data_IF_687334440111
#
_entry.id   IF_687334440111
#
_cell.length_a   1.000
_cell.length_b   1.000
_cell.length_c   1.000
_cell.angle_alpha   90.00
_cell.angle_beta   90.00
_cell.angle_gamma   90.00
#
_symmetry.space_group_name_H-M   'P 1'
#
loop_
_entity.id
_entity.type
_entity.pdbx_description
1 polymer ?
#
# COMPACT_ATOMS: atom_id res chain seq x y z
N UNK A 1 -53.16 35.40 -17.74
CA UNK A 1 -51.83 34.76 -17.57
C UNK A 1 -51.01 34.13 -17.51
N UNK A 2 -49.71 34.49 -17.87
CA UNK A 2 -48.78 34.08 -18.28
C UNK A 2 -47.71 33.06 -16.98
N UNK A 3 -48.14 31.76 -17.73
CA UNK A 3 -47.59 30.77 -16.38
C UNK A 3 -45.70 30.86 -17.26
N UNK A 4 -45.19 31.15 -15.12
CA UNK A 4 -43.59 31.22 -15.21
C UNK A 4 -43.13 29.70 -15.33
N UNK A 5 -42.25 29.41 -16.33
CA UNK A 5 -41.90 28.31 -16.47
C UNK A 5 -40.65 28.21 -15.79
N UNK A 6 -40.16 27.24 -14.39
CA UNK A 6 -39.74 27.32 -13.44
C UNK A 6 -38.37 26.32 -14.54
N UNK A 7 -37.26 27.44 -14.75
CA UNK A 7 -36.08 26.95 -15.20
C UNK A 7 -35.19 26.04 -14.06
N UNK A 8 -35.18 24.86 -14.21
CA UNK A 8 -34.04 24.07 -13.02
C UNK A 8 -32.48 24.78 -13.64
N UNK A 9 -31.67 25.15 -12.92
CA UNK A 9 -30.85 25.32 -13.17
C UNK A 9 -29.81 24.25 -13.26
N UNK A 10 -29.52 23.48 -13.89
CA UNK A 10 -28.70 21.95 -13.62
C UNK A 10 -27.41 22.37 -13.61
N UNK A 11 -26.59 22.71 -12.81
CA UNK A 11 -25.46 22.87 -12.21
C UNK A 11 -24.61 22.37 -12.96
N UNK A 12 -23.41 22.25 -14.06
CA UNK A 12 -22.63 21.77 -15.02
C UNK A 12 -21.53 21.60 -14.32
N UNK A 13 -21.20 20.43 -13.76
CA UNK A 13 -19.95 20.60 -13.28
C UNK A 13 -18.90 20.59 -14.73
N UNK A 14 -17.67 21.08 -14.53
CA UNK A 14 -16.67 20.86 -15.25
C UNK A 14 -15.62 19.68 -15.29
N UNK A 15 -14.98 19.26 -16.05
CA UNK A 15 -14.42 18.08 -15.78
C UNK A 15 -13.58 17.48 -14.32
N UNK A 16 -12.84 18.70 -14.78
CA UNK A 16 -11.99 19.07 -13.28
C UNK A 16 -13.00 18.69 -11.93
N UNK A 17 -13.73 19.33 -12.19
CA UNK A 17 -14.60 19.74 -10.96
C UNK A 17 -15.22 18.46 -10.65
N UNK A 18 -15.91 17.63 -11.65
CA UNK A 18 -16.24 16.52 -11.37
C UNK A 18 -15.13 15.27 -11.17
N UNK A 19 -14.00 15.06 -11.79
CA UNK A 19 -12.97 14.46 -10.77
C UNK A 19 -12.26 14.54 -9.64
N UNK A 20 -12.42 15.78 -9.08
CA UNK A 20 -12.17 16.39 -8.04
C UNK A 20 -13.42 15.92 -7.04
N UNK A 21 -14.70 15.73 -7.47
CA UNK A 21 -15.92 15.58 -6.52
C UNK A 21 -15.60 13.75 -6.66
N UNK A 22 -14.79 13.26 -7.72
CA UNK A 22 -15.22 11.89 -7.48
C UNK A 22 -13.76 10.97 -6.46
N UNK A 23 -12.61 12.43 -6.32
CA UNK A 23 -11.74 11.55 -5.69
C UNK A 23 -12.48 12.04 -4.27
N UNK A 24 -12.66 12.94 -3.99
CA UNK A 24 -13.31 13.48 -2.22
C UNK A 24 -14.26 12.03 -2.38
N UNK A 25 -14.72 11.38 -2.71
CA UNK A 25 -16.02 10.56 -2.46
C UNK A 25 -15.74 8.99 -2.66
N UNK A 26 -14.25 8.75 -2.70
CA UNK A 26 -13.86 7.48 -3.63
C UNK A 26 -14.17 6.61 -2.54
N UNK A 27 -13.84 7.04 -1.30
CA UNK A 27 -14.22 6.01 0.08
C UNK A 27 -15.91 6.18 0.29
N UNK A 28 -16.69 6.59 -0.22
CA UNK A 28 -17.98 6.65 -0.11
C UNK A 28 -18.98 5.81 -1.11
N UNK A 29 -18.38 5.53 -1.96
CA UNK A 29 -19.17 4.93 -2.88
C UNK A 29 -18.47 3.05 -3.34
N UNK A 30 -19.68 2.58 -3.30
CA UNK A 30 -19.09 1.03 -3.37
C UNK A 30 -18.25 1.07 -4.50
N UNK A 31 -16.92 0.08 -4.61
CA UNK A 31 -16.02 -0.30 -5.56
C UNK A 31 -16.53 -1.69 -5.66
N UNK A 32 -17.45 -2.07 -7.41
CA UNK A 32 -17.43 -3.51 -7.61
C UNK A 32 -16.20 -4.45 -7.65
N UNK A 33 -16.22 -5.64 -7.51
CA UNK A 33 -15.07 -6.05 -7.67
C UNK A 33 -13.64 -5.57 -7.19
N UNK A 34 -13.66 -5.46 -6.06
CA UNK A 34 -12.39 -4.33 -5.62
C UNK A 34 -11.31 -5.79 -5.00
N UNK A 35 -10.48 -5.33 -5.02
CA UNK A 35 -8.78 -5.94 -4.18
C UNK A 35 -8.09 -5.58 -3.08
N UNK A 36 -8.27 -5.78 -2.32
CA UNK A 36 -7.28 -5.33 -1.17
C UNK A 36 -6.27 -6.67 -1.00
N UNK A 37 -4.98 -5.78 -0.37
CA UNK A 37 -3.68 -6.85 -0.47
C UNK A 37 -3.41 -6.30 0.89
N UNK A 38 -3.05 -7.97 1.84
CA UNK A 38 -2.56 -7.14 3.02
C UNK A 38 -0.94 -7.99 3.13
N UNK A 39 -0.34 -7.35 2.85
CA UNK A 39 1.17 -7.72 3.53
C UNK A 39 1.62 -7.66 4.76
N UNK A 40 1.17 -9.12 5.59
CA UNK A 40 1.62 -9.17 6.58
C UNK A 40 2.72 -10.37 6.86
N UNK A 41 3.63 -8.33 7.05
CA UNK A 41 5.09 -8.32 7.39
C UNK A 41 5.71 -8.63 8.98
N UNK A 42 4.76 -8.65 10.21
CA UNK A 42 5.01 -8.25 11.31
C UNK A 42 3.57 -9.19 12.14
N UNK A 43 3.79 -9.65 13.04
CA UNK A 43 2.57 -10.09 14.29
C UNK A 43 2.15 -8.75 14.75
N UNK A 44 1.29 -8.07 14.46
CA UNK A 44 0.48 -7.50 15.09
C UNK A 44 -0.62 -7.23 16.04
N UNK A 45 -0.69 -8.53 16.46
CA UNK A 45 -1.95 -8.84 16.56
C UNK A 45 -3.29 -9.24 15.88
N UNK A 46 -3.25 -9.52 15.11
CA UNK A 46 -4.12 -9.52 13.78
C UNK A 46 -5.00 -8.08 13.22
N UNK A 47 -4.35 -7.33 13.97
CA UNK A 47 -5.11 -5.67 13.39
C UNK A 47 -5.24 -5.51 12.20
N UNK A 48 -3.86 -5.66 11.52
CA UNK A 48 -3.66 -5.71 9.53
C UNK A 48 -4.61 -6.73 8.96
N UNK A 49 -4.53 -7.86 9.96
CA UNK A 49 -5.57 -8.66 9.11
C UNK A 49 -7.47 -8.29 9.29
N UNK A 50 -7.48 -7.89 10.37
CA UNK A 50 -9.31 -7.46 11.07
C UNK A 50 -9.61 -6.66 10.11
N UNK A 51 -8.96 -5.65 10.08
CA UNK A 51 -9.27 -4.08 9.52
C UNK A 51 -9.90 -4.40 7.29
N UNK A 52 -8.70 -4.48 7.22
CA UNK A 52 -9.52 -5.37 5.81
C UNK A 52 -10.67 -6.00 5.47
N UNK A 53 -10.57 -7.08 6.52
CA UNK A 53 -11.70 -8.54 6.72
C UNK A 53 -12.99 -7.77 6.77
N UNK A 54 -13.03 -6.25 7.56
CA UNK A 54 -14.21 -5.92 8.07
C UNK A 54 -14.72 -4.82 6.61
N UNK A 55 -13.29 -4.54 6.22
CA UNK A 55 -13.70 -3.81 4.90
C UNK A 55 -14.57 -4.43 3.66
N UNK A 56 -14.35 -5.64 4.09
CA UNK A 56 -15.12 -6.91 2.72
C UNK A 56 -16.34 -7.08 2.99
N UNK A 57 -16.87 -6.77 4.47
CA UNK A 57 -18.40 -6.87 4.51
C UNK A 57 -19.55 -5.89 4.38
N UNK A 58 -20.39 -6.07 4.67
CA UNK A 58 -21.91 -5.32 4.00
C UNK A 58 -21.61 -4.09 4.62
N UNK A 59 -21.64 -3.30 3.50
CA UNK A 59 -22.04 -1.16 3.62
C UNK A 59 -20.79 -1.02 3.72
N UNK A 60 -19.82 -1.35 3.34
CA UNK A 60 -18.14 -1.06 3.44
C UNK A 60 -18.31 -0.84 1.80
N UNK A 61 -17.21 0.59 1.70
CA UNK A 61 -16.62 0.92 0.10
C UNK A 61 -16.35 -0.47 -0.51
N UNK A 62 -15.79 -1.28 0.27
CA UNK A 62 -15.41 -2.73 -0.35
C UNK A 62 -15.77 -3.96 -0.49
N UNK A 63 -17.41 -3.79 -0.19
CA UNK A 63 -18.28 -4.63 0.12
C UNK A 63 -17.90 -6.10 -1.06
N UNK A 64 -17.64 -7.05 -0.29
CA UNK A 64 -17.55 -8.38 -1.20
C UNK A 64 -15.72 -8.36 -2.59
N UNK A 65 -15.06 -7.54 -1.88
CA UNK A 65 -13.62 -7.13 -2.76
C UNK A 65 -12.55 -8.17 -2.21
N UNK A 66 -12.10 -8.52 -3.44
CA UNK A 66 -11.41 -9.87 -3.21
C UNK A 66 -9.89 -9.52 -2.16
N UNK A 67 -9.84 -10.58 -1.27
CA UNK A 67 -8.73 -10.59 -0.45
C UNK A 67 -7.60 -11.14 -0.35
N UNK A 68 -6.60 -10.22 -1.09
CA UNK A 68 -5.25 -11.53 -1.22
C UNK A 68 -4.35 -11.06 -0.15
N UNK A 69 -3.64 -12.06 0.65
CA UNK A 69 -2.81 -12.01 2.00
C UNK A 69 -1.13 -12.60 1.01
N UNK A 70 -0.63 -10.95 1.79
CA UNK A 70 1.17 -11.50 1.29
C UNK A 70 2.18 -11.54 2.28
N UNK A 71 3.12 -12.84 2.43
CA UNK A 71 3.92 -12.42 3.53
C UNK A 71 5.29 -12.55 2.58
N UNK A 72 6.24 -12.46 3.36
CA UNK A 72 7.70 -12.32 2.82
C UNK A 72 8.70 -13.76 3.50
N UNK A 73 8.96 -14.22 2.74
CA UNK A 73 9.76 -15.21 3.35
C UNK A 73 11.49 -15.14 2.89
N UNK A 74 11.92 -14.80 3.98
CA UNK A 74 14.12 -15.08 3.70
C UNK A 74 14.55 -16.44 3.67
N UNK A 75 13.74 -17.49 3.74
CA UNK A 75 13.86 -18.80 3.32
C UNK A 75 13.18 -19.76 2.31
N UNK A 76 14.14 -19.94 1.10
CA UNK A 76 12.88 -20.12 -0.11
C UNK A 76 12.62 -22.14 -0.01
N UNK A 77 13.11 -22.65 0.93
CA UNK A 77 12.70 -23.64 1.14
C UNK A 77 11.20 -24.00 2.13
N UNK A 78 10.84 -22.89 3.24
CA UNK A 78 9.59 -23.33 3.51
C UNK A 78 8.26 -22.30 3.33
N UNK A 79 8.54 -22.28 1.90
CA UNK A 79 7.67 -20.90 1.48
C UNK A 79 6.16 -22.04 1.54
N UNK A 80 5.92 -23.36 1.32
CA UNK A 80 4.72 -24.05 1.20
C UNK A 80 4.14 -23.97 2.33
N UNK A 81 5.19 -24.17 3.73
CA UNK A 81 4.94 -24.46 5.02
C UNK A 81 4.23 -23.28 5.72
N UNK A 82 4.97 -21.88 5.03
CA UNK A 82 4.41 -20.50 5.65
C UNK A 82 3.16 -20.20 5.23
N UNK A 83 2.60 -20.87 3.69
CA UNK A 83 1.57 -20.41 3.55
C UNK A 83 0.35 -21.18 4.05
N UNK A 84 0.75 -22.75 4.21
CA UNK A 84 -0.27 -23.39 5.01
C UNK A 84 -0.49 -22.86 6.59
N UNK A 85 0.59 -22.50 7.38
CA UNK A 85 0.65 -22.16 8.70
C UNK A 85 -0.51 -20.91 8.63
N UNK A 86 -0.47 -19.79 7.56
CA UNK A 86 -0.95 -18.57 7.52
C UNK A 86 -1.92 -19.15 6.68
N UNK A 87 -2.45 -20.13 6.27
CA UNK A 87 -4.00 -20.13 6.20
C UNK A 87 -4.48 -20.87 7.06
N UNK A 88 -3.93 -21.40 8.01
CA UNK A 88 -4.71 -22.18 9.33
C UNK A 88 -4.79 -21.46 10.69
N UNK A 89 -3.94 -20.45 10.22
CA UNK A 89 -4.17 -19.09 11.22
C UNK A 89 -5.37 -18.10 10.55
N UNK A 90 -5.71 -17.92 9.32
CA UNK A 90 -6.37 -17.35 8.87
C UNK A 90 -7.87 -18.03 9.30
N UNK A 91 -7.61 -19.33 8.91
CA UNK A 91 -9.17 -20.13 9.44
C UNK A 91 -9.25 -20.53 10.80
N UNK A 92 -8.54 -19.94 11.83
CA UNK A 92 -8.72 -19.64 13.18
C UNK A 92 -9.35 -18.23 13.56
N UNK A 93 -9.08 -17.59 12.73
CA UNK A 93 -9.98 -16.21 12.99
C UNK A 93 -11.13 -16.01 12.00
N UNK A 94 -11.18 -16.91 11.35
CA UNK A 94 -12.76 -17.42 10.58
C UNK A 94 -12.64 -16.18 9.85
N UNK A 95 -11.83 -16.00 9.06
CA UNK A 95 -11.22 -14.60 7.70
C UNK A 95 -11.10 -15.77 6.50
N UNK A 96 -12.01 -15.36 5.52
CA UNK A 96 -12.12 -15.76 4.53
C UNK A 96 -11.26 -15.02 3.70
N UNK A 97 -10.35 -15.75 2.51
CA UNK A 97 -9.41 -15.06 1.80
C UNK A 97 -9.66 -15.65 0.77
N UNK A 98 -9.37 -14.90 -0.63
CA UNK A 98 -9.53 -15.34 -1.86
C UNK A 98 -8.07 -16.08 -2.21
N UNK A 99 -6.46 -15.85 -1.94
CA UNK A 99 -5.58 -15.99 -2.45
C UNK A 99 -4.33 -15.59 -0.91
N UNK A 100 -3.59 -16.48 -1.06
CA UNK A 100 -2.01 -16.27 0.07
C UNK A 100 -0.55 -16.52 -1.28
N UNK A 101 0.11 -15.28 -1.22
CA UNK A 101 1.56 -15.68 -1.93
C UNK A 101 2.05 -15.34 -0.81
N UNK A 102 3.28 -16.54 -0.51
CA UNK A 102 4.57 -16.30 -0.17
C UNK A 102 5.71 -15.68 -0.98
N UNK A 103 5.89 -14.23 -0.91
CA UNK A 103 6.95 -13.84 -1.85
C UNK A 103 8.38 -14.23 -1.42
N UNK A 104 9.23 -14.64 -2.22
CA UNK A 104 10.71 -15.12 -2.20
C UNK A 104 11.54 -13.50 -1.63
N UNK A 105 12.15 -13.75 -0.94
CA UNK A 105 13.14 -12.49 -0.66
C UNK A 105 14.40 -13.16 -0.98
N UNK A 106 15.01 -13.52 -2.23
CA UNK A 106 15.98 -14.28 -2.50
C UNK A 106 17.42 -13.50 -3.25
N UNK A 107 17.16 -12.11 -3.52
CA UNK A 107 17.99 -11.14 -3.65
C UNK A 107 17.48 -9.82 -2.86
N UNK A 108 18.50 -9.94 -1.64
CA UNK A 108 17.87 -8.91 -0.62
C UNK A 108 18.36 -7.29 -1.19
N UNK A 109 19.20 -7.32 -1.56
CA UNK A 109 19.43 -5.79 -2.22
C UNK A 109 18.74 -5.54 -3.56
N UNK A 110 18.36 -4.08 -3.07
CA UNK A 110 17.67 -3.65 -3.99
C UNK A 110 18.01 -3.76 -6.20
N UNK A 111 17.12 -3.07 -6.75
CA UNK A 111 17.83 -3.61 -8.01
C UNK A 111 18.36 -2.09 -8.15
N UNK A 112 19.48 -1.93 -9.04
CA UNK A 112 20.11 -0.50 -9.33
C UNK A 112 19.24 0.01 -9.68
N UNK A 113 18.53 0.17 -10.52
CA UNK A 113 17.30 1.46 -10.69
C UNK A 113 16.54 1.95 -9.66
N UNK A 114 16.41 1.06 -8.73
CA UNK A 114 15.11 1.23 -7.22
C UNK A 114 16.47 2.45 -6.68
N UNK A 115 17.08 2.26 -6.28
CA UNK A 115 18.65 2.46 -5.68
C UNK A 115 18.73 4.46 -6.01
N UNK A 116 18.50 4.42 -7.79
CA UNK A 116 19.50 5.32 -8.42
C UNK A 116 18.14 6.58 -8.20
N UNK A 117 16.79 5.71 -8.35
CA UNK A 117 15.78 6.70 -7.86
C UNK A 117 15.70 7.10 -6.75
N UNK A 118 15.85 6.48 -5.66
CA UNK A 118 16.27 7.17 -3.91
C UNK A 118 17.37 8.03 -3.96
N UNK A 119 18.62 7.65 -4.43
CA UNK A 119 19.35 8.91 -4.30
C UNK A 119 19.22 9.97 -5.14
N UNK A 120 18.25 10.24 -6.07
CA UNK A 120 17.66 11.00 -6.84
C UNK A 120 16.80 11.89 -6.04
N UNK A 121 16.46 11.13 -4.89
CA UNK A 121 15.19 12.06 -4.17
C UNK A 121 15.77 12.40 -2.93
N UNK A 122 16.82 11.64 -2.15
CA UNK A 122 17.56 12.72 -1.33
C UNK A 122 18.28 13.16 -1.71
N UNK A 123 18.92 13.49 -2.98
CA UNK A 123 19.90 14.48 -3.24
C UNK A 123 19.82 15.51 -2.80
N UNK A 124 18.69 16.39 -3.00
CA UNK A 124 18.35 18.45 -2.86
C UNK A 124 18.53 18.09 -1.14
N UNK A 125 18.52 16.99 -0.35
CA UNK A 125 18.61 17.43 0.88
C UNK A 125 20.23 16.45 1.83
N UNK A 126 20.83 16.29 1.16
CA UNK A 126 22.30 15.39 1.04
C UNK A 126 23.17 16.47 1.68
N UNK A 127 24.04 16.52 2.70
CA UNK A 127 25.29 16.99 2.86
C UNK A 127 26.70 17.03 2.85
N UNK A 128 26.78 15.07 3.21
CA UNK A 128 27.71 14.69 3.22
C UNK A 128 27.88 14.25 4.83
N UNK A 129 28.78 15.97 5.09
CA UNK A 129 29.13 15.98 6.67
C UNK A 129 28.76 17.24 7.57
N UNK A 130 28.50 17.30 8.78
CA UNK A 130 28.75 18.26 9.60
C UNK A 130 29.51 19.61 9.25
N UNK A 131 29.05 20.61 8.25
CA UNK A 131 29.66 21.79 7.88
C UNK A 131 28.99 22.85 8.58
N UNK A 132 29.22 23.95 8.35
CA UNK A 132 28.38 25.58 8.27
C UNK A 132 27.17 25.65 7.98
N UNK A 133 26.76 25.06 6.69
CA UNK A 133 26.00 24.74 6.02
C UNK A 133 24.58 23.77 7.01
N UNK A 134 25.16 22.56 7.63
CA UNK A 134 23.89 22.13 8.76
C UNK A 134 23.09 22.64 9.29
N UNK A 135 21.51 22.29 8.80
CA UNK A 135 20.50 22.74 8.92
C UNK A 135 19.69 21.52 9.31
N UNK A 136 18.61 21.70 10.40
CA UNK A 136 17.81 20.59 10.85
C UNK A 136 16.87 20.07 9.47
N UNK A 137 16.98 18.71 9.35
CA UNK A 137 16.12 18.30 8.13
C UNK A 137 17.46 18.32 7.20
N UNK A 138 18.35 18.26 7.61
CA UNK A 138 19.25 17.69 6.18
C UNK A 138 19.66 16.39 6.46
N UNK A 139 20.14 15.38 5.56
CA UNK A 139 20.81 13.87 5.58
C UNK A 139 22.33 13.71 5.42
N UNK A 140 22.97 13.56 6.62
CA UNK A 140 24.64 12.97 6.86
C UNK A 140 24.78 11.88 6.43
N UNK A 141 25.92 11.88 5.61
CA UNK A 141 26.37 10.88 5.52
C UNK A 141 26.29 9.31 6.49
N UNK A 142 26.70 9.53 7.44
CA UNK A 142 26.73 9.34 9.07
C UNK A 142 25.06 8.16 9.09
N UNK A 143 24.54 9.39 8.88
CA UNK A 143 22.71 8.87 8.94
C UNK A 143 22.34 7.74 7.82
N UNK A 144 22.88 8.01 6.72
CA UNK A 144 22.46 7.35 5.52
C UNK A 144 23.27 5.49 5.69
N UNK A 145 24.19 5.53 6.17
CA UNK A 145 24.79 4.87 6.81
C UNK A 145 24.25 3.45 7.66
N UNK A 146 24.16 4.34 8.86
CA UNK A 146 23.62 3.67 10.20
C UNK A 146 22.07 3.58 9.96
N UNK A 147 21.30 3.75 8.69
CA UNK A 147 19.51 3.19 8.63
C UNK A 147 20.35 2.39 6.47
N UNK A 148 21.50 2.47 6.25
CA UNK A 148 21.10 1.13 5.31
C UNK A 148 20.43 0.32 4.72
N UNK A 149 20.49 -0.70 6.11
CA UNK A 149 19.59 -1.99 5.69
C UNK A 149 18.22 -1.59 6.03
N UNK A 150 17.59 -0.38 6.90
CA UNK A 150 16.39 -0.28 6.63
C UNK A 150 15.66 0.06 5.35
N UNK A 151 16.59 1.41 4.71
CA UNK A 151 16.89 1.87 3.21
C UNK A 151 16.18 0.77 2.63
N UNK A 152 17.43 0.09 2.78
CA UNK A 152 17.37 -1.47 1.65
C UNK A 152 16.13 -2.43 1.41
N UNK A 153 15.74 -2.81 2.76
CA UNK A 153 14.10 -3.02 3.19
C UNK A 153 12.91 -2.45 2.65
N UNK A 154 12.98 -1.32 2.60
CA UNK A 154 11.92 -0.25 2.24
C UNK A 154 11.64 0.11 0.86
N UNK A 155 12.81 -0.26 0.35
CA UNK A 155 13.57 -0.12 -0.86
C UNK A 155 12.75 -1.44 -1.81
N UNK A 156 13.10 -2.55 -1.63
CA UNK A 156 12.75 -3.67 -1.66
C UNK A 156 11.39 -3.90 -1.61
N UNK A 157 10.85 -3.80 -0.42
CA UNK A 157 9.26 -3.86 -0.16
C UNK A 157 8.63 -3.10 -1.44
N UNK A 158 9.00 -2.14 -1.49
CA UNK A 158 8.68 -1.00 -2.89
C UNK A 158 8.31 -1.45 -4.02
N UNK A 159 9.69 -2.47 -4.38
CA UNK A 159 9.72 -2.98 -5.95
C UNK A 159 8.46 -4.62 -5.30
N UNK A 160 8.28 -5.09 -4.47
CA UNK A 160 7.55 -6.03 -4.46
C UNK A 160 5.59 -5.02 -4.27
N UNK A 161 5.72 -4.35 -3.94
CA UNK A 161 4.44 -3.29 -4.16
C UNK A 161 3.96 -3.37 -5.25
N UNK A 162 5.31 -3.01 -5.97
CA UNK A 162 4.60 -2.11 -7.63
C UNK A 162 4.64 -3.53 -8.62
N UNK A 163 5.17 -4.77 -8.34
CA UNK A 163 5.32 -6.07 -8.94
C UNK A 163 3.64 -6.84 -8.62
N UNK A 164 3.30 -6.89 -7.40
CA UNK A 164 2.24 -7.62 -6.97
C UNK A 164 0.78 -6.62 -6.38
N UNK A 165 1.15 -5.53 -6.56
CA UNK A 165 -0.08 -4.62 -5.83
C UNK A 165 -0.45 -3.60 -6.67
N UNK A 166 0.27 -3.46 -7.69
CA UNK A 166 0.00 -1.90 -8.21
C UNK A 166 -1.18 -1.81 -8.78
N UNK A 167 -2.36 -2.86 -9.48
CA UNK A 167 -3.65 -3.08 -9.31
C UNK A 167 -4.76 -2.94 -8.34
N UNK A 168 -3.85 -2.76 -7.03
CA UNK A 168 -5.06 -2.69 -6.07
C UNK A 168 -5.95 -1.44 -5.27
N UNK A 169 -6.92 -1.80 -5.05
CA UNK A 169 -7.68 -0.76 -4.29
C UNK A 169 -7.40 -0.23 -3.14
N UNK A 170 -7.12 -1.09 -2.32
CA UNK A 170 -6.20 -0.69 -0.63
C UNK A 170 -4.98 -1.70 -0.42
N UNK A 171 -4.28 -1.14 0.35
CA UNK A 171 -2.81 -2.22 0.70
C UNK A 171 -2.32 -1.87 1.98
N UNK A 172 -2.57 -3.04 2.79
CA UNK A 172 -2.57 -3.10 4.16
C UNK A 172 -0.82 -3.43 4.37
N UNK A 173 -0.69 -2.50 5.10
CA UNK A 173 1.11 -3.16 5.43
C UNK A 173 1.28 -2.94 7.04
#
# INVERSE_FOLDING_TARGET
MKAKTKRHYQKHLTPEQTEILHSLNQFRTTVENGTIDVWWLYDDGGLALLLPYLLTQNRSYLEGARLRIFTVSNHPSSSENEEKELAALLSKFRIQFDEITVVKNDDKDPKPETISEFEKLIQPFYIGSENDEFQEGLILEAELENNKDKTKRILKMSEFLRTYSSESNLVVM
#
